data_IF_149539925636
#
_entry.id   IF_149539925636
#
_cell.length_a   1.000
_cell.length_b   1.000
_cell.length_c   1.000
_cell.angle_alpha   90.00
_cell.angle_beta   90.00
_cell.angle_gamma   90.00
#
_symmetry.space_group_name_H-M   'P 1'
#
loop_
_entity.id
_entity.type
_entity.pdbx_description
1 polymer ?
#
# COMPACT_ATOMS: atom_id res chain seq x y z
N UNK A 1 -2.35 11.57 -1.19
CA UNK A 1 -2.56 10.76 -2.16
C UNK A 1 -3.02 11.08 -3.58
N UNK A 2 -2.83 10.80 -4.99
CA UNK A 2 -2.70 11.24 -6.61
C UNK A 2 -3.78 10.15 -6.68
N UNK A 3 -4.81 10.44 -7.10
CA UNK A 3 -5.89 9.66 -7.67
C UNK A 3 -6.94 10.32 -8.78
N UNK A 4 -7.18 9.91 -9.99
CA UNK A 4 -8.33 10.65 -11.28
C UNK A 4 -7.65 11.47 -11.23
N UNK A 5 -5.77 11.40 -11.55
CA UNK A 5 -5.42 12.74 -12.50
C UNK A 5 -5.20 12.69 -13.94
N UNK A 6 -5.41 13.73 -14.91
CA UNK A 6 -5.33 13.09 -16.31
C UNK A 6 -4.00 12.61 -16.23
N UNK A 7 -3.25 13.68 -15.96
CA UNK A 7 -1.84 13.43 -16.13
C UNK A 7 -1.44 11.97 -15.92
N UNK A 8 -1.89 11.24 -14.69
CA UNK A 8 -1.82 9.95 -14.53
C UNK A 8 -2.54 8.98 -15.26
N UNK A 9 -3.31 8.75 -16.22
CA UNK A 9 -3.90 8.19 -17.25
C UNK A 9 -4.22 7.07 -16.43
N UNK A 10 -5.07 6.72 -15.62
CA UNK A 10 -5.76 5.76 -14.91
C UNK A 10 -4.57 5.00 -13.92
N UNK A 11 -3.48 5.28 -13.35
CA UNK A 11 -2.60 4.92 -12.64
C UNK A 11 -2.94 6.29 -10.88
N UNK A 12 -2.62 5.52 -10.11
CA UNK A 12 -2.99 6.01 -8.58
C UNK A 12 -1.74 5.96 -8.39
N UNK A 13 -1.16 6.88 -7.25
CA UNK A 13 -0.03 7.45 -6.53
C UNK A 13 0.01 8.02 -5.32
N UNK A 14 1.17 7.62 -4.52
CA UNK A 14 1.58 8.15 -3.42
C UNK A 14 2.89 9.11 -3.30
N UNK A 15 2.76 10.02 -2.65
CA UNK A 15 4.23 10.85 -2.30
C UNK A 15 4.75 10.54 -0.78
N UNK A 16 5.91 11.18 -0.35
CA UNK A 16 6.26 10.76 1.34
C UNK A 16 7.27 12.02 1.18
N UNK A 17 7.11 12.97 2.05
CA UNK A 17 8.12 13.80 2.69
C UNK A 17 9.58 12.86 3.64
N UNK A 18 10.51 12.22 3.08
CA UNK A 18 11.01 11.16 3.82
C UNK A 18 11.81 11.64 4.65
N UNK A 19 12.23 13.09 4.33
CA UNK A 19 12.94 14.17 5.67
C UNK A 19 12.05 14.23 6.37
N UNK A 20 11.00 14.69 6.47
CA UNK A 20 9.45 14.72 7.27
C UNK A 20 9.62 13.51 8.44
N UNK A 21 9.77 12.06 7.82
CA UNK A 21 9.21 10.69 8.25
C UNK A 21 10.52 10.16 9.02
N UNK A 22 11.84 10.75 8.65
CA UNK A 22 13.21 10.05 8.93
C UNK A 22 14.13 11.00 9.43
N UNK A 23 13.34 11.85 10.38
CA UNK A 23 14.17 13.41 10.91
C UNK A 23 15.65 13.14 11.23
N UNK A 24 16.03 11.78 11.90
CA UNK A 24 17.32 11.39 12.59
C UNK A 24 18.18 11.12 11.75
N UNK A 25 17.87 10.96 10.24
CA UNK A 25 18.59 10.45 9.06
C UNK A 25 18.74 11.45 8.33
N UNK A 26 18.49 12.60 8.33
CA UNK A 26 18.39 13.34 7.12
C UNK A 26 20.03 13.67 6.46
N UNK A 27 20.72 13.27 6.93
CA UNK A 27 21.95 13.65 6.58
C UNK A 27 22.16 12.52 5.66
N UNK A 28 22.24 11.42 5.31
CA UNK A 28 22.15 9.67 5.43
C UNK A 28 21.21 9.72 4.00
N UNK A 29 19.99 10.88 4.21
CA UNK A 29 19.37 10.64 2.78
C UNK A 29 20.09 11.30 1.72
N UNK A 30 21.05 12.26 2.03
CA UNK A 30 21.37 13.23 1.41
C UNK A 30 22.76 12.82 1.20
N UNK A 31 23.28 11.31 1.33
CA UNK A 31 24.66 10.52 0.86
C UNK A 31 25.83 11.04 2.13
N UNK A 32 25.12 12.45 3.09
CA UNK A 32 26.42 13.06 3.50
C UNK A 32 26.58 14.28 2.95
N UNK A 33 26.45 14.87 1.39
CA UNK A 33 26.56 15.83 0.65
C UNK A 33 25.78 16.94 1.32
N UNK A 34 25.94 18.43 -0.05
CA UNK A 34 25.62 19.57 0.21
C UNK A 34 25.26 20.19 -1.65
N UNK A 35 24.39 20.99 -1.61
CA UNK A 35 23.28 21.04 -0.63
C UNK A 35 22.19 20.01 -0.55
N UNK A 36 21.93 20.43 0.83
CA UNK A 36 20.31 19.91 1.76
C UNK A 36 19.12 20.35 1.25
N UNK A 37 18.45 19.01 1.30
CA UNK A 37 16.78 19.97 0.64
C UNK A 37 15.72 19.08 1.53
N UNK A 38 14.42 18.91 0.80
CA UNK A 38 13.82 17.38 0.93
C UNK A 38 14.33 16.23 -0.15
N UNK A 39 14.12 15.09 0.42
CA UNK A 39 13.56 14.23 -0.04
C UNK A 39 12.20 13.93 -0.68
N UNK A 40 12.04 13.62 -1.46
CA UNK A 40 10.84 12.76 -1.69
C UNK A 40 10.76 11.21 -2.54
N UNK A 41 9.52 10.45 -1.75
CA UNK A 41 9.76 9.39 -2.31
C UNK A 41 8.37 9.45 -2.91
N UNK A 42 8.05 8.68 -3.98
CA UNK A 42 6.76 9.12 -4.92
C UNK A 42 6.45 7.75 -5.53
N UNK A 43 5.26 6.74 -5.28
CA UNK A 43 5.05 5.36 -5.77
C UNK A 43 3.55 5.74 -6.86
N UNK A 44 4.00 5.20 -7.69
CA UNK A 44 2.79 4.70 -8.63
C UNK A 44 2.51 3.43 -8.48
N UNK A 45 1.23 3.67 -8.89
CA UNK A 45 0.04 2.07 -8.74
C UNK A 45 -0.26 1.93 -10.28
N UNK A 46 -0.58 0.84 -10.62
CA UNK A 46 -1.46 0.37 -11.85
C UNK A 46 -0.95 1.59 -12.81
N UNK A 47 0.60 1.48 -12.64
CA UNK A 47 1.19 1.91 -13.63
C UNK A 47 1.76 1.82 -14.31
N UNK A 48 1.57 1.10 -15.84
CA UNK A 48 1.86 0.91 -16.96
C UNK A 48 2.12 1.82 -18.02
N UNK A 49 1.09 2.58 -17.85
CA UNK A 49 1.61 3.91 -18.65
C UNK A 49 2.53 5.21 -18.16
N UNK A 50 2.75 4.70 -17.04
CA UNK A 50 3.80 5.25 -16.40
C UNK A 50 5.13 5.03 -16.46
N UNK A 51 5.20 3.27 -16.79
CA UNK A 51 6.50 3.09 -16.62
C UNK A 51 7.27 2.75 -18.02
N UNK A 52 6.24 3.11 -18.99
CA UNK A 52 6.87 3.59 -20.17
C UNK A 52 7.64 4.57 -20.97
N UNK A 53 7.19 5.75 -19.74
CA UNK A 53 7.73 7.27 -19.99
C UNK A 53 9.40 6.95 -19.38
N UNK A 54 9.88 8.36 -20.15
CA UNK A 54 10.93 8.38 -19.94
C UNK A 54 11.39 8.88 -18.65
N UNK A 55 12.51 8.95 -17.94
CA UNK A 55 12.42 8.94 -16.06
C UNK A 55 12.50 10.50 -16.38
N UNK A 56 12.73 11.38 -16.88
CA UNK A 56 12.50 13.06 -16.81
C UNK A 56 10.79 13.20 -17.23
N UNK A 57 10.14 12.73 -17.97
CA UNK A 57 9.28 12.96 -18.08
C UNK A 57 8.29 12.28 -16.55
N UNK A 58 8.71 11.63 -16.00
CA UNK A 58 7.81 11.08 -14.80
C UNK A 58 8.49 11.92 -14.08
N UNK A 59 9.37 12.34 -13.75
CA UNK A 59 9.99 13.64 -12.85
C UNK A 59 9.24 14.96 -12.99
N UNK A 60 9.29 15.31 -14.35
CA UNK A 60 8.36 16.92 -14.56
C UNK A 60 7.13 16.24 -14.36
N UNK A 61 6.39 15.45 -14.62
CA UNK A 61 4.78 15.27 -13.92
C UNK A 61 4.40 15.27 -12.91
N UNK A 62 5.53 14.53 -11.94
CA UNK A 62 5.22 14.79 -10.64
C UNK A 62 5.71 16.07 -9.79
N UNK A 63 6.70 16.68 -10.54
CA UNK A 63 6.78 17.72 -10.21
C UNK A 63 6.35 19.24 -10.81
N UNK A 64 5.41 19.56 -11.34
CA UNK A 64 4.57 20.05 -12.27
C UNK A 64 3.37 19.89 -12.40
N UNK A 65 3.19 18.57 -12.40
CA UNK A 65 0.99 18.50 -12.66
C UNK A 65 0.91 17.99 -11.00
N UNK A 66 2.00 17.12 -10.11
CA UNK A 66 1.16 15.90 -8.87
C UNK A 66 1.59 16.66 -7.89
N UNK A 67 2.88 17.54 -7.62
CA UNK A 67 2.94 18.37 -6.15
C UNK A 67 2.62 19.25 -6.01
N UNK A 68 2.72 20.24 -6.96
CA UNK A 68 2.25 21.72 -6.84
C UNK A 68 0.65 21.65 -6.32
N UNK A 69 -0.07 20.71 -7.04
CA UNK A 69 -1.43 20.33 -6.14
C UNK A 69 -1.75 20.03 -4.78
N UNK A 70 -0.69 19.32 -4.05
CA UNK A 70 -0.16 19.09 -3.12
C UNK A 70 0.08 19.80 -2.22
N UNK A 71 0.93 20.79 -2.65
CA UNK A 71 1.43 21.99 -2.14
C UNK A 71 1.90 22.93 -2.88
N UNK A 72 1.86 23.96 -3.24
CA UNK A 72 2.20 25.09 -4.56
C UNK A 72 3.61 25.44 -4.49
N UNK A 73 4.33 25.55 -3.37
CA UNK A 73 5.46 25.78 -2.98
C UNK A 73 7.12 24.60 -3.72
N UNK A 74 6.00 23.92 -3.95
CA UNK A 74 7.02 22.73 -5.17
C UNK A 74 7.03 23.53 -6.69
N UNK A 75 6.43 23.88 -6.74
CA UNK A 75 6.23 24.85 -8.26
C UNK A 75 7.92 25.65 -8.33
N UNK A 76 8.68 25.89 -6.87
CA UNK A 76 9.97 26.72 -6.69
C UNK A 76 10.97 25.75 -6.77
N UNK A 77 9.96 24.61 -5.85
CA UNK A 77 11.61 23.82 -5.81
C UNK A 77 12.55 23.10 -7.51
N UNK A 78 13.56 22.74 -7.12
CA UNK A 78 14.31 22.41 -7.88
C UNK A 78 15.15 21.07 -7.91
N UNK A 79 14.89 19.90 -8.82
CA UNK A 79 15.41 18.85 -8.50
C UNK A 79 16.27 18.74 -8.92
N UNK A 80 17.64 18.33 -7.94
CA UNK A 80 19.08 17.89 -8.18
C UNK A 80 19.84 16.81 -7.86
N UNK A 81 18.66 15.97 -8.00
CA UNK A 81 19.02 14.37 -8.12
C UNK A 81 17.45 13.70 -8.25
N UNK A 82 17.43 13.01 -8.42
CA UNK A 82 16.67 11.69 -9.08
C UNK A 82 16.90 10.04 -9.05
N UNK A 83 16.21 9.36 -8.72
CA UNK A 83 16.29 8.31 -8.89
C UNK A 83 14.74 7.43 -9.63
N UNK A 84 14.37 6.72 -10.65
CA UNK A 84 13.50 6.00 -11.37
C UNK A 84 13.65 4.57 -10.84
N UNK A 85 13.10 3.50 -10.50
CA UNK A 85 12.77 2.09 -10.49
C UNK A 85 11.40 1.68 -10.86
N UNK A 86 11.45 1.18 -11.79
CA UNK A 86 10.39 0.32 -12.54
C UNK A 86 10.49 -1.21 -11.96
N UNK A 87 9.29 -1.42 -11.18
CA UNK A 87 8.79 -2.66 -10.85
C UNK A 87 7.88 -3.70 -11.23
N UNK A 88 8.41 -3.94 -12.66
CA UNK A 88 7.15 -4.96 -13.29
C UNK A 88 7.20 -5.90 -12.65
N UNK A 89 5.97 -6.80 -12.33
CA UNK A 89 5.50 -8.12 -11.55
C UNK A 89 5.34 -7.97 -10.02
N UNK A 90 6.15 -6.92 -9.94
CA UNK A 90 6.19 -6.82 -8.12
C UNK A 90 5.02 -7.02 -7.25
N UNK A 91 3.79 -6.56 -7.55
CA UNK A 91 2.89 -6.63 -6.55
C UNK A 91 1.47 -7.38 -7.61
N UNK A 92 0.52 -8.68 -6.87
CA UNK A 92 -0.14 -9.12 -7.22
C UNK A 92 -1.36 -7.90 -7.82
N UNK A 93 -1.51 -8.03 -9.29
CA UNK A 93 -2.95 -7.08 -9.55
C UNK A 93 -3.87 -7.82 -9.23
N UNK A 94 -4.65 -7.21 -8.17
CA UNK A 94 -6.30 -7.99 -7.46
C UNK A 94 -7.60 -7.32 -8.35
N UNK A 95 -7.37 -8.10 -9.89
CA UNK A 95 -8.36 -7.52 -10.45
C UNK A 95 -10.31 -7.78 -9.53
N UNK A 96 -11.54 -7.20 -10.06
CA UNK A 96 -12.76 -7.39 -9.01
C UNK A 96 -12.96 -8.92 -8.81
N UNK A 97 -13.35 -9.24 -8.06
CA UNK A 97 -13.53 -10.61 -7.88
C UNK A 97 -11.99 -11.72 -7.56
N UNK A 98 -11.18 -11.43 -7.84
CA UNK A 98 -10.32 -12.38 -7.71
C UNK A 98 -9.80 -12.47 -6.14
N UNK A 99 -10.38 -11.99 -5.26
CA UNK A 99 -10.38 -12.35 -3.96
C UNK A 99 -10.64 -13.92 -3.62
N UNK A 100 -11.38 -14.76 -4.28
CA UNK A 100 -11.69 -15.98 -4.01
C UNK A 100 -10.90 -17.20 -4.73
N UNK A 101 -10.26 -16.62 -5.36
CA UNK A 101 -9.39 -17.17 -6.11
C UNK A 101 -7.87 -17.09 -5.45
N UNK A 102 -7.56 -16.03 -4.71
CA UNK A 102 -6.16 -16.21 -3.55
C UNK A 102 -5.90 -17.20 -3.03
N UNK A 103 -5.15 -18.17 -2.43
CA UNK A 103 -4.89 -19.19 -2.03
C UNK A 103 -5.29 -18.77 -0.30
N UNK A 104 -5.64 -19.48 0.67
CA UNK A 104 -5.65 -19.92 1.99
C UNK A 104 -4.48 -20.22 2.24
N UNK A 105 -4.57 -19.17 3.61
CA UNK A 105 -3.43 -19.69 4.55
C UNK A 105 -3.23 -20.68 5.02
N UNK A 106 -4.22 -21.63 4.96
CA UNK A 106 -3.82 -23.20 6.00
C UNK A 106 -4.17 -24.03 4.22
N UNK A 107 -3.29 -24.69 3.61
CA UNK A 107 -3.56 -25.73 2.28
C UNK A 107 -4.33 -27.05 2.79
N UNK A 108 -4.63 -28.03 1.99
CA UNK A 108 -5.27 -29.42 2.19
C UNK A 108 -3.90 -30.26 2.42
N UNK A 109 -2.39 -29.47 2.24
CA UNK A 109 -1.53 -30.34 2.48
C UNK A 109 -0.86 -29.90 4.04
N UNK A 110 -0.83 -30.84 5.14
CA UNK A 110 -0.64 -30.32 6.06
C UNK A 110 0.66 -29.82 6.50
N UNK A 111 1.68 -29.90 5.85
CA UNK A 111 2.73 -29.58 6.16
C UNK A 111 3.19 -28.01 5.31
N UNK A 112 2.01 -27.70 4.63
CA UNK A 112 2.37 -26.75 3.46
C UNK A 112 1.47 -25.88 4.05
N UNK A 113 1.70 -24.28 3.85
CA UNK A 113 1.03 -22.80 4.45
C UNK A 113 1.59 -21.53 3.43
N UNK A 114 0.43 -20.76 2.98
CA UNK A 114 0.32 -20.01 2.15
C UNK A 114 1.22 -18.61 3.31
N UNK A 115 1.93 -17.66 2.21
CA UNK A 115 2.14 -16.68 3.40
C UNK A 115 2.30 -15.18 2.14
N UNK A 116 2.05 -14.16 2.59
CA UNK A 116 2.02 -12.95 1.65
C UNK A 116 0.81 -12.28 1.41
N UNK A 117 0.96 -11.23 1.25
CA UNK A 117 -0.22 -9.95 0.93
C UNK A 117 -1.54 -10.41 0.74
N UNK A 118 -1.21 -11.44 -0.42
CA UNK A 118 -2.26 -12.02 -1.53
C UNK A 118 -2.96 -13.42 -0.54
N UNK A 119 -2.26 -13.72 0.40
CA UNK A 119 -3.15 -14.80 1.37
C UNK A 119 -4.33 -14.24 1.92
N UNK A 120 -5.32 -15.51 1.64
CA UNK A 120 -6.47 -15.32 2.61
C UNK A 120 -5.97 -15.89 4.11
N UNK A 121 -6.89 -15.16 4.96
CA UNK A 121 -6.31 -15.66 6.17
C UNK A 121 -7.52 -15.88 7.22
N UNK A 122 -8.78 -15.53 6.90
CA UNK A 122 -10.33 -15.99 7.17
C UNK A 122 -10.06 -14.97 8.53
N UNK A 123 -10.11 -15.54 9.75
CA UNK A 123 -10.58 -15.33 10.85
C UNK A 123 -9.39 -14.45 11.26
N UNK A 124 -8.25 -14.49 10.77
CA UNK A 124 -6.38 -13.88 10.99
C UNK A 124 -6.27 -12.93 10.20
N UNK A 125 -7.57 -12.29 9.27
CA UNK A 125 -6.87 -10.97 8.43
C UNK A 125 -6.55 -9.95 8.87
N UNK A 126 -5.48 -9.20 8.87
CA UNK A 126 -5.24 -8.18 9.03
C UNK A 126 -4.75 -6.69 8.34
N UNK A 127 -5.65 -5.98 8.48
CA UNK A 127 -5.61 -4.68 7.92
C UNK A 127 -6.03 -4.66 6.93
N UNK A 128 -5.72 -3.89 6.07
CA UNK A 128 -5.39 -3.86 4.68
C UNK A 128 -5.44 -5.19 3.75
N UNK A 129 -6.53 -5.74 2.69
CA UNK A 129 -6.81 -6.95 2.38
C UNK A 129 -5.92 -7.27 0.99
N UNK A 130 -4.73 -6.34 0.94
CA UNK A 130 -3.94 -6.49 -0.10
C UNK A 130 -2.67 -5.14 -0.22
N UNK A 131 -1.80 -5.58 -1.12
CA UNK A 131 -0.87 -4.22 -1.04
C UNK A 131 -0.11 -3.77 -0.29
N UNK A 132 0.60 -4.54 1.27
CA UNK A 132 0.77 -3.98 2.32
C UNK A 132 2.29 -4.76 3.10
N UNK A 133 2.72 -4.10 3.41
CA UNK A 133 4.30 -4.94 3.66
C UNK A 133 3.68 -5.49 5.41
N UNK A 134 2.99 -4.91 5.80
CA UNK A 134 2.38 -4.73 7.48
C UNK A 134 1.84 -6.31 7.10
N UNK A 135 0.17 -6.54 6.04
CA UNK A 135 -0.12 -7.67 6.30
C UNK A 135 1.07 -8.87 5.67
N UNK A 136 1.75 -8.97 5.07
CA UNK A 136 2.61 -9.59 4.26
C UNK A 136 3.41 -10.24 5.76
N UNK A 137 4.08 -9.31 6.17
CA UNK A 137 4.79 -9.88 7.44
C UNK A 137 4.20 -10.61 8.54
N UNK A 138 2.92 -10.21 8.87
CA UNK A 138 1.77 -10.76 9.89
C UNK A 138 0.90 -12.38 8.91
N UNK A 139 1.14 -12.58 7.95
CA UNK A 139 0.68 -13.07 6.61
C UNK A 139 1.72 -14.70 6.98
N UNK A 140 3.06 -13.84 7.11
CA UNK A 140 4.14 -15.10 7.42
C UNK A 140 4.52 -15.85 9.01
N UNK A 141 4.17 -14.64 9.72
CA UNK A 141 4.06 -14.90 11.59
C UNK A 141 2.80 -15.91 11.56
N UNK A 142 1.51 -15.75 10.95
CA UNK A 142 0.45 -16.82 11.20
C UNK A 142 0.52 -18.12 10.62
N UNK A 143 1.08 -18.07 9.68
CA UNK A 143 2.02 -19.21 8.65
C UNK A 143 2.62 -20.11 9.42
N UNK A 144 3.71 -19.24 10.06
CA UNK A 144 4.26 -20.20 11.16
C UNK A 144 3.53 -20.57 12.43
N UNK A 145 2.78 -20.12 12.66
CA UNK A 145 1.87 -20.18 14.12
C UNK A 145 0.92 -21.16 13.42
N UNK A 146 0.76 -21.59 12.96
CA UNK A 146 -0.42 -22.62 11.75
C UNK A 146 0.67 -23.71 11.86
N UNK A 147 2.03 -23.92 11.49
CA UNK A 147 2.61 -25.31 11.61
C UNK A 147 3.01 -25.10 13.05
N UNK A 148 3.57 -24.63 13.54
CA UNK A 148 3.80 -24.93 15.30
C UNK A 148 2.05 -25.55 15.68
N UNK A 149 1.07 -24.74 15.85
CA UNK A 149 -0.44 -25.29 16.41
C UNK A 149 -0.68 -26.91 15.87
N UNK A 150 -0.27 -27.11 14.43
CA UNK A 150 -0.17 -28.27 13.81
C UNK A 150 0.94 -29.16 14.81
N UNK A 151 2.05 -28.64 15.55
CA UNK A 151 2.61 -29.37 15.78
C UNK A 151 3.94 -30.32 14.79
N UNK A 152 3.90 -29.81 13.29
CA UNK A 152 4.62 -29.93 12.27
C UNK A 152 6.09 -29.43 12.43
N UNK A 153 6.10 -28.19 13.17
CA UNK A 153 7.32 -27.54 13.44
C UNK A 153 7.70 -27.26 14.69
N UNK A 154 8.52 -27.08 15.71
CA UNK A 154 9.18 -27.02 16.84
C UNK A 154 9.62 -25.76 16.73
N UNK A 155 9.19 -25.01 17.74
CA UNK A 155 9.64 -23.64 18.12
C UNK A 155 11.03 -23.41 18.01
N UNK A 156 12.28 -22.34 18.19
CA UNK A 156 13.68 -22.35 18.15
C UNK A 156 13.83 -22.66 19.71
N UNK A 157 12.95 -22.69 21.07
CA UNK A 157 13.20 -22.74 21.81
C UNK A 157 12.21 -24.61 22.52
N UNK A 158 13.20 -25.30 22.48
CA UNK A 158 12.75 -26.84 22.61
C UNK A 158 11.95 -27.20 23.52
N UNK A 159 12.33 -26.44 24.77
CA UNK A 159 11.85 -26.37 25.99
C UNK A 159 9.96 -25.94 26.23
N UNK A 160 9.87 -25.14 25.28
CA UNK A 160 8.54 -24.49 24.90
C UNK A 160 8.27 -23.83 23.53
N UNK A 161 7.35 -24.78 23.04
CA UNK A 161 7.12 -24.31 21.46
C UNK A 161 5.93 -23.47 21.81
N UNK A 162 6.01 -21.98 21.33
CA UNK A 162 5.39 -20.72 21.29
C UNK A 162 5.41 -20.06 20.19
N UNK A 163 4.53 -19.36 19.97
CA UNK A 163 3.67 -18.71 18.75
C UNK A 163 4.20 -17.22 18.68
N UNK A 164 4.31 -16.76 17.69
CA UNK A 164 4.64 -15.30 17.88
C UNK A 164 3.39 -14.22 17.83
N UNK A 165 3.25 -13.52 18.80
CA UNK A 165 2.62 -12.79 19.18
C UNK A 165 2.05 -11.99 18.02
N UNK A 166 0.89 -11.73 17.71
CA UNK A 166 0.32 -10.86 16.77
C UNK A 166 -0.54 -9.84 17.48
N UNK A 167 -0.14 -8.73 17.10
CA UNK A 167 -0.83 -7.09 17.49
C UNK A 167 -1.96 -7.27 17.19
N UNK A 168 -3.24 -6.84 17.52
CA UNK A 168 -4.23 -6.65 16.48
C UNK A 168 -4.52 -5.31 16.12
N UNK A 169 -5.18 -4.83 15.08
CA UNK A 169 -5.06 -3.48 14.47
C UNK A 169 -6.29 -2.79 15.49
N UNK A 170 -5.77 -1.17 15.89
CA UNK A 170 -6.75 -0.34 16.52
C UNK A 170 -7.88 -0.52 15.30
N UNK A 171 -9.27 -0.84 16.04
CA UNK A 171 -10.61 -0.05 15.72
C UNK A 171 -10.28 1.02 15.20
N UNK A 172 -10.90 1.37 14.24
CA UNK A 172 -11.17 3.01 13.30
C UNK A 172 -11.69 3.56 14.23
N UNK A 173 -11.84 5.08 14.28
CA UNK A 173 -12.57 5.85 15.05
C UNK A 173 -13.99 5.87 14.85
N UNK A 174 -14.92 6.02 16.19
CA UNK A 174 -16.23 6.10 16.18
C UNK A 174 -16.56 7.07 15.13
N UNK A 175 -16.14 7.77 14.57
CA UNK A 175 -16.76 9.07 13.92
C UNK A 175 -16.70 8.54 12.43
N UNK A 176 -15.45 7.73 11.78
CA UNK A 176 -15.35 7.34 10.71
C UNK A 176 -16.07 6.00 10.30
N UNK A 177 -16.62 5.29 11.49
CA UNK A 177 -17.62 4.16 11.14
C UNK A 177 -18.92 5.09 10.70
N UNK A 178 -19.19 6.11 11.69
CA UNK A 178 -20.61 6.71 11.99
C UNK A 178 -20.49 7.59 9.92
N UNK A 179 -19.17 7.75 9.40
CA UNK A 179 -19.39 8.71 8.46
C UNK A 179 -19.71 7.66 7.87
N UNK A 180 -18.91 6.75 6.85
CA UNK A 180 -19.04 5.11 6.32
C UNK A 180 -20.39 4.80 5.86
N UNK A 181 -20.93 4.61 7.21
CA UNK A 181 -22.66 4.54 7.35
C UNK A 181 -23.26 5.09 6.28
N UNK A 182 -23.25 6.57 7.08
CA UNK A 182 -23.82 7.60 6.16
C UNK A 182 -23.89 7.72 5.22
N UNK A 183 -22.22 7.95 4.36
CA UNK A 183 -22.33 7.43 3.73
C UNK A 183 -22.43 6.68 1.81
N UNK A 184 -22.85 5.55 2.85
CA UNK A 184 -23.41 4.58 1.92
C UNK A 184 -24.50 4.25 1.71
N UNK A 185 -25.73 4.96 2.84
CA UNK A 185 -26.97 5.30 2.70
C UNK A 185 -27.51 6.57 1.80
N UNK A 186 -26.67 7.52 1.58
CA UNK A 186 -26.47 8.42 0.62
C UNK A 186 -26.27 7.78 -0.65
N UNK A 187 -24.79 7.35 -0.64
CA UNK A 187 -24.93 7.02 -2.21
C UNK A 187 -25.81 5.50 -2.78
N UNK A 188 -26.47 4.60 -2.14
CA UNK A 188 -27.10 3.84 -2.24
C UNK A 188 -28.47 4.29 -2.35
N UNK A 189 -28.66 5.27 -2.08
CA UNK A 189 -30.28 6.00 -2.56
C UNK A 189 -29.65 7.17 -4.01
N UNK A 190 -28.38 7.55 -4.01
CA UNK A 190 -28.04 8.28 -5.55
C UNK A 190 -28.06 7.02 -6.35
N UNK A 191 -27.42 6.06 -6.22
CA UNK A 191 -27.33 4.75 -6.78
C UNK A 191 -28.77 4.63 -7.38
N UNK A 192 -29.84 4.44 -6.67
CA UNK A 192 -30.96 3.50 -6.96
C UNK A 192 -31.98 4.82 -7.60
N UNK A 193 -31.69 5.76 -7.51
CA UNK A 193 -32.37 6.80 -8.36
C UNK A 193 -31.70 7.17 -9.67
N UNK A 194 -30.56 6.10 -10.05
CA UNK A 194 -29.96 6.31 -11.66
C UNK A 194 -28.98 7.31 -11.52
N UNK A 195 -28.68 8.11 -10.93
CA UNK A 195 -28.14 9.33 -10.40
C UNK A 195 -25.91 9.55 -10.76
N UNK A 196 -25.48 9.48 -11.39
CA UNK A 196 -24.61 9.71 -11.53
C UNK A 196 -23.88 10.34 -10.83
N UNK A 197 -22.63 10.04 -10.14
CA UNK A 197 -22.40 11.68 -9.57
C UNK A 197 -21.11 12.68 -10.27
N UNK A 198 -21.33 13.99 -9.95
CA UNK A 198 -20.53 14.17 -11.38
C UNK A 198 -18.86 14.11 -11.12
N UNK A 199 -18.48 13.59 -9.90
CA UNK A 199 -17.09 13.21 -9.96
C UNK A 199 -16.38 11.65 -10.39
N UNK A 200 -18.12 11.11 -11.02
CA UNK A 200 -17.71 9.56 -11.51
C UNK A 200 -17.71 9.19 -13.07
N UNK A 201 -18.36 10.83 -13.63
CA UNK A 201 -18.46 10.83 -15.04
C UNK A 201 -16.73 11.07 -16.01
N UNK A 202 -15.72 11.30 -15.47
CA UNK A 202 -14.57 11.71 -15.57
C UNK A 202 -13.21 10.40 -15.80
#
# INVERSE_FOLDING_TARGET
VFSRFESLKGAGGTFFMLDQLQKDSQRALWGHDQPQGSVIASDFYNASVIAVMNDQEIIDRLMHDLLPIAHPEFRNAKVVDYEVRRYPDSVSHFSPGSFRKRPPLETSVETIVCAGDWVRMGDKEHGAKGLCQERAYVCGLEAGNSLIRRKIVKGSNQSKTIQHSVVPIRADEPQVVLGRVLNKIVMDQIDAFGLTLPWLDS
#
